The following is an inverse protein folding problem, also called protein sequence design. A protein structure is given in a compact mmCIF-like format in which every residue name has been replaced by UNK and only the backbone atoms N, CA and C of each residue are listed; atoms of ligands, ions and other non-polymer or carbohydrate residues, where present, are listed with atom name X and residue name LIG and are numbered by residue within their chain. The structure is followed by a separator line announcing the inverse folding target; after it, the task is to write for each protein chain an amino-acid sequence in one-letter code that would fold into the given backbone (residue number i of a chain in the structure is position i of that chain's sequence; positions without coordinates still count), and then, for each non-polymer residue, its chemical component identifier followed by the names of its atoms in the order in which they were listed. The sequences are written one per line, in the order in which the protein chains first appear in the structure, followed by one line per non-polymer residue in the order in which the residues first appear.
data_IF_025221157730
#
_entry.id   IF_025221157730
#
_cell.length_a   1.000
_cell.length_b   1.000
_cell.length_c   1.000
_cell.angle_alpha   90.00
_cell.angle_beta   90.00
_cell.angle_gamma   90.00
#
_symmetry.space_group_name_H-M   'P 1'
#
loop_
_entity.id
_entity.type
_entity.pdbx_description
1 polymer ?
#
# COMPACT_ATOMS: atom_id res chain seq x y z
N UNK A 1 -44.88 -44.82 33.24
CA UNK A 1 -45.96 -44.34 33.47
C UNK A 1 -45.79 -42.59 32.81
N UNK A 2 -46.65 -42.60 31.90
CA UNK A 2 -47.37 -41.94 31.11
C UNK A 2 -47.98 -40.40 31.27
N UNK A 3 -47.54 -39.72 30.56
CA UNK A 3 -48.84 -38.72 29.46
C UNK A 3 -48.54 -37.34 30.50
N UNK A 4 -48.39 -36.16 29.84
CA UNK A 4 -49.18 -35.84 29.11
C UNK A 4 -48.55 -34.19 27.61
N UNK A 5 -48.67 -33.99 26.54
CA UNK A 5 -48.29 -33.22 26.53
C UNK A 5 -49.24 -32.08 26.39
N UNK A 6 -49.06 -30.74 26.45
CA UNK A 6 -49.78 -29.83 25.87
C UNK A 6 -49.29 -29.03 24.72
N UNK A 7 -49.54 -29.08 23.51
CA UNK A 7 -49.24 -28.03 22.09
C UNK A 7 -49.83 -26.98 22.30
N UNK A 8 -49.73 -25.64 21.61
CA UNK A 8 -49.76 -24.37 21.90
C UNK A 8 -49.37 -23.57 20.57
N UNK A 9 -50.40 -23.07 19.80
CA UNK A 9 -50.83 -23.43 18.23
C UNK A 9 -49.54 -22.44 17.84
N UNK A 10 -49.56 -22.49 15.99
CA UNK A 10 -48.81 -21.75 15.72
C UNK A 10 -49.62 -21.08 14.53
N UNK A 11 -49.45 -19.41 14.71
CA UNK A 11 -50.01 -18.87 13.89
C UNK A 11 -49.88 -18.91 12.07
N UNK A 12 -50.36 -19.56 11.82
CA UNK A 12 -50.05 -19.38 9.87
C UNK A 12 -50.45 -18.29 9.08
N UNK A 13 -48.72 -17.42 8.99
CA UNK A 13 -49.50 -16.46 8.30
C UNK A 13 -49.51 -16.69 6.29
N UNK A 14 -50.93 -16.53 5.69
CA UNK A 14 -51.14 -16.88 4.67
C UNK A 14 -50.38 -15.64 3.77
N UNK A 15 -49.23 -15.95 3.20
CA UNK A 15 -49.01 -15.25 1.70
C UNK A 15 -49.64 -15.42 0.98
N UNK A 16 -50.33 -14.41 0.40
CA UNK A 16 -51.24 -14.11 -0.77
C UNK A 16 -50.41 -14.40 -2.19
N UNK A 17 -50.06 -15.03 -2.98
CA UNK A 17 -50.13 -15.61 -4.32
C UNK A 17 -50.30 -14.60 -5.61
N UNK A 18 -49.71 -13.52 -5.60
CA UNK A 18 -50.23 -12.93 -6.80
C UNK A 18 -49.47 -13.41 -8.18
N UNK A 19 -49.78 -14.04 -8.88
CA UNK A 19 -49.10 -14.61 -9.45
C UNK A 19 -48.90 -13.64 -10.63
N UNK A 20 -47.71 -12.84 -11.20
CA UNK A 20 -47.23 -12.32 -12.15
C UNK A 20 -46.97 -13.19 -13.43
N UNK A 21 -47.67 -13.62 -14.52
CA UNK A 21 -47.73 -14.32 -15.71
C UNK A 21 -46.17 -13.17 -16.16
N UNK A 22 -44.58 -13.38 -16.25
CA UNK A 22 -44.00 -12.39 -16.79
C UNK A 22 -43.83 -13.47 -18.43
N UNK A 23 -44.21 -13.19 -19.82
CA UNK A 23 -44.41 -14.78 -20.82
C UNK A 23 -42.44 -14.76 -21.07
N UNK A 24 -42.76 -15.95 -21.25
CA UNK A 24 -41.07 -16.35 -21.25
C UNK A 24 -40.66 -16.01 -21.87
N UNK A 25 -40.94 -15.24 -23.26
CA UNK A 25 -40.22 -14.72 -24.09
C UNK A 25 -39.26 -12.96 -24.26
N UNK A 26 -39.53 -12.72 -22.83
CA UNK A 26 -38.84 -11.57 -22.54
C UNK A 26 -37.73 -12.29 -21.98
N UNK A 27 -37.63 -13.35 -20.99
CA UNK A 27 -36.41 -13.70 -20.59
C UNK A 27 -35.42 -14.27 -21.36
N UNK A 28 -35.79 -14.46 -22.73
CA UNK A 28 -34.76 -15.42 -23.41
C UNK A 28 -34.34 -14.13 -24.86
N UNK A 29 -34.77 -12.89 -24.18
CA UNK A 29 -34.42 -12.07 -25.18
C UNK A 29 -33.52 -11.00 -24.33
N UNK A 30 -33.68 -10.77 -23.47
CA UNK A 30 -32.92 -10.07 -22.11
C UNK A 30 -31.23 -11.01 -21.69
N UNK A 31 -31.82 -12.34 -21.82
CA UNK A 31 -30.36 -13.61 -21.55
C UNK A 31 -29.19 -12.85 -22.85
N UNK A 32 -29.97 -13.09 -24.26
CA UNK A 32 -28.92 -13.02 -25.53
C UNK A 32 -28.31 -11.98 -25.88
N UNK A 33 -28.45 -10.70 -25.36
CA UNK A 33 -27.94 -9.18 -24.91
C UNK A 33 -26.92 -8.77 -23.95
N UNK A 34 -26.61 -9.98 -23.18
CA UNK A 34 -25.74 -10.08 -22.31
C UNK A 34 -24.59 -10.85 -22.75
N UNK A 35 -24.37 -11.79 -24.04
CA UNK A 35 -23.28 -12.48 -24.26
C UNK A 35 -22.52 -12.09 -25.39
N UNK A 36 -22.74 -10.45 -25.85
CA UNK A 36 -22.36 -9.97 -26.82
C UNK A 36 -21.52 -8.45 -26.32
N UNK A 37 -21.28 -8.25 -25.20
CA UNK A 37 -20.44 -7.36 -25.01
C UNK A 37 -19.12 -7.59 -25.96
N UNK A 38 -19.17 -6.71 -26.77
CA UNK A 38 -17.07 -6.72 -26.81
C UNK A 38 -16.37 -6.85 -25.49
N UNK A 39 -15.51 -7.65 -25.70
CA UNK A 39 -14.52 -7.27 -24.78
C UNK A 39 -13.43 -6.13 -25.60
N UNK A 40 -14.47 -5.00 -25.35
CA UNK A 40 -13.55 -4.07 -25.17
C UNK A 40 -12.14 -3.81 -24.54
N UNK A 41 -10.79 -3.72 -25.19
CA UNK A 41 -9.34 -3.40 -24.56
C UNK A 41 -9.57 -2.20 -23.68
N UNK A 42 -10.19 -2.16 -22.44
CA UNK A 42 -10.07 -0.74 -21.98
C UNK A 42 -8.69 -0.88 -21.94
N UNK A 43 -8.15 0.34 -22.20
CA UNK A 43 -6.81 1.33 -22.44
C UNK A 43 -6.99 1.40 -21.32
N UNK A 44 -5.72 0.73 -20.11
CA UNK A 44 -5.31 1.59 -18.88
C UNK A 44 -4.87 2.77 -18.99
N UNK A 45 -5.21 3.60 -18.64
CA UNK A 45 -4.57 4.83 -18.26
C UNK A 45 -3.55 4.65 -16.62
N UNK A 46 -2.52 5.21 -16.73
CA UNK A 46 -1.43 5.33 -15.70
C UNK A 46 -2.41 6.05 -14.11
N UNK A 47 -3.35 6.68 -14.12
CA UNK A 47 -4.16 7.37 -13.20
C UNK A 47 -4.90 6.36 -12.45
N UNK A 48 -5.53 5.56 -13.82
CA UNK A 48 -6.89 4.38 -13.81
C UNK A 48 -6.09 3.50 -12.69
N UNK A 49 -4.77 3.14 -13.44
CA UNK A 49 -4.17 2.02 -12.66
C UNK A 49 -3.69 2.03 -11.06
N UNK A 50 -3.40 3.00 -10.74
CA UNK A 50 -3.06 3.63 -9.58
C UNK A 50 -4.05 3.92 -8.87
N UNK A 51 -5.32 4.54 -8.96
CA UNK A 51 -6.29 4.39 -8.22
C UNK A 51 -6.59 2.88 -7.58
N UNK A 52 -6.60 1.65 -8.69
CA UNK A 52 -7.10 0.56 -9.14
C UNK A 52 -6.36 -0.19 -7.53
N UNK A 53 -4.85 0.10 -7.53
CA UNK A 53 -3.93 -0.19 -6.95
C UNK A 53 -3.36 0.09 -5.86
N UNK A 54 -4.25 1.30 -5.30
CA UNK A 54 -4.42 2.02 -4.09
C UNK A 54 -5.66 1.60 -3.03
N UNK A 55 -6.62 1.26 -3.96
CA UNK A 55 -8.24 0.30 -3.56
C UNK A 55 -7.61 -0.98 -3.19
N UNK A 56 -7.37 -1.70 -4.00
CA UNK A 56 -6.68 -3.16 -4.28
C UNK A 56 -5.69 -3.65 -3.27
N UNK A 57 -4.62 -2.89 -2.83
CA UNK A 57 -3.60 -3.43 -2.87
C UNK A 57 -3.01 -4.30 -1.17
N UNK A 58 -2.71 -5.48 -0.92
CA UNK A 58 -2.99 -5.49 0.07
C UNK A 58 -2.07 -4.92 1.45
N UNK A 59 -1.33 -3.73 1.17
CA UNK A 59 0.18 -3.03 1.66
C UNK A 59 -0.81 -2.13 2.22
N UNK A 60 -1.51 -1.56 2.06
CA UNK A 60 -2.74 -0.46 2.04
C UNK A 60 -3.52 -0.59 3.08
N UNK A 61 -4.18 -1.71 2.35
CA UNK A 61 -5.29 -2.48 3.64
C UNK A 61 -4.66 -3.06 5.14
N UNK A 62 -3.41 -3.63 4.75
CA UNK A 62 -1.88 -3.44 6.02
C UNK A 62 -2.21 -2.33 6.80
N UNK A 63 -1.74 -1.61 6.45
CA UNK A 63 -1.59 0.19 6.90
C UNK A 63 -3.33 0.67 7.35
N UNK A 64 -4.20 0.51 6.92
CA UNK A 64 -5.20 0.89 6.96
C UNK A 64 -6.16 0.10 8.49
N UNK A 65 -5.85 -1.28 8.05
CA UNK A 65 -5.67 -1.99 9.90
C UNK A 65 -4.84 -1.20 11.13
N UNK A 66 -3.09 -1.09 10.57
CA UNK A 66 -2.64 -0.54 11.70
C UNK A 66 -2.91 0.90 12.28
N UNK A 67 -3.77 1.74 11.53
CA UNK A 67 -4.61 3.04 11.62
C UNK A 67 -5.68 2.48 12.51
N UNK A 68 -6.47 1.33 12.43
CA UNK A 68 -7.67 1.16 13.53
C UNK A 68 -6.90 0.54 14.62
N UNK A 69 -6.13 -0.14 14.21
CA UNK A 69 -5.21 -0.55 16.05
C UNK A 69 -4.44 0.35 16.48
N UNK A 70 -4.30 1.60 16.23
CA UNK A 70 -3.62 2.87 16.61
C UNK A 70 -4.72 3.58 17.56
N UNK A 71 -6.02 3.69 16.68
CA UNK A 71 -7.19 3.97 17.28
C UNK A 71 -7.65 3.15 18.63
N UNK A 72 -8.28 2.05 18.29
CA UNK A 72 -8.19 1.17 19.20
C UNK A 72 -7.33 0.68 20.55
N UNK A 73 -5.98 1.83 20.27
CA UNK A 73 -5.48 1.46 21.52
C UNK A 73 -5.33 2.75 22.18
N UNK A 74 -5.78 4.06 21.49
CA UNK A 74 -6.47 5.35 22.15
C UNK A 74 -7.26 5.18 22.80
N UNK A 75 -8.82 4.53 22.41
CA UNK A 75 -9.50 3.96 22.97
C UNK A 75 -9.10 3.34 24.33
N UNK A 76 -8.89 2.03 24.30
CA UNK A 76 -8.23 1.69 25.23
C UNK A 76 -7.39 2.60 26.36
N UNK A 77 -6.96 3.63 26.12
CA UNK A 77 -6.31 4.61 27.22
C UNK A 77 -7.23 5.04 27.75
N UNK A 78 -8.17 5.71 26.91
CA UNK A 78 -9.45 6.79 27.01
C UNK A 78 -10.31 5.65 28.06
N UNK A 79 -10.55 4.46 27.98
CA UNK A 79 -11.21 3.38 28.57
C UNK A 79 -10.74 3.07 30.17
N UNK A 80 -9.47 3.31 30.22
CA UNK A 80 -8.77 3.21 31.82
C UNK A 80 -9.71 4.63 32.91
N UNK A 81 -10.43 5.39 32.59
CA UNK A 81 -11.99 5.83 33.33
C UNK A 81 -13.15 5.33 32.95
N UNK A 82 -13.48 4.53 32.47
CA UNK A 82 -14.49 3.62 32.39
C UNK A 82 -14.64 2.63 33.36
N UNK A 83 -15.66 2.55 33.95
CA UNK A 83 -15.44 1.34 34.98
C UNK A 83 -15.45 0.06 34.34
N UNK A 84 -15.27 -0.84 34.78
CA UNK A 84 -15.16 -2.03 34.23
C UNK A 84 -15.99 -3.14 35.55
N UNK A 85 -16.19 -3.94 34.62
CA UNK A 85 -17.24 -4.88 35.86
C UNK A 85 -16.97 -6.29 35.22
N UNK A 86 -16.45 -6.84 36.26
CA UNK A 86 -16.78 -8.56 36.27
C UNK A 86 -17.41 -9.11 37.08
N UNK A 87 -18.10 -10.02 36.18
CA UNK A 87 -18.54 -11.17 36.91
C UNK A 87 -18.22 -12.65 37.10
N UNK A 88 -17.77 -13.45 38.61
CA UNK A 88 -17.27 -14.21 38.38
C UNK A 88 -18.28 -15.32 39.23
N UNK A 89 -19.16 -16.80 39.06
CA UNK A 89 -19.29 -17.60 39.44
C UNK A 89 -18.06 -18.94 40.05
N UNK A 90 -18.41 -19.55 41.36
CA UNK A 90 -17.55 -20.53 41.67
C UNK A 90 -18.32 -21.26 42.46
N UNK A 91 -17.90 -23.09 42.60
CA UNK A 91 -18.31 -23.66 43.48
C UNK A 91 -17.39 -24.36 44.55
N UNK A 92 -17.08 -24.16 45.50
CA UNK A 92 -15.72 -24.43 46.42
C UNK A 92 -15.99 -25.13 47.80
N UNK A 93 -15.23 -25.95 48.72
CA UNK A 93 -15.01 -26.52 49.71
C UNK A 93 -13.83 -25.84 50.44
N UNK A 94 -14.13 -25.27 51.81
CA UNK A 94 -12.90 -25.58 52.23
C UNK A 94 -12.93 -26.40 53.30
N UNK A 95 -11.77 -27.27 53.28
CA UNK A 95 -11.39 -28.29 54.34
C UNK A 95 -10.25 -27.31 55.83
N UNK A 96 -10.46 -28.00 56.66
CA UNK A 96 -9.49 -27.39 57.68
C UNK A 96 -10.04 -26.54 58.25
N UNK A 97 -9.01 -25.26 58.96
CA UNK A 97 -9.07 -24.06 59.42
C UNK A 97 -9.07 -23.10 58.59
N UNK A 98 -10.47 -22.51 58.17
CA UNK A 98 -10.39 -21.38 57.10
C UNK A 98 -11.56 -20.41 56.98
N UNK A 99 -10.86 -19.30 57.78
CA UNK A 99 -11.97 -18.27 58.24
C UNK A 99 -12.46 -17.49 57.28
N UNK A 100 -12.49 -17.88 56.37
CA UNK A 100 -13.25 -16.89 55.18
C UNK A 100 -14.16 -18.45 54.03
N UNK A 101 -15.55 -17.98 54.16
CA UNK A 101 -16.53 -19.38 53.26
C UNK A 101 -15.94 -18.99 51.64
N UNK A 102 -16.29 -20.01 51.26
CA UNK A 102 -15.60 -20.24 49.81
C UNK A 102 -17.06 -19.23 49.11
N UNK A 103 -16.69 -18.19 47.84
CA UNK A 103 -17.36 -17.45 47.38
C UNK A 103 -18.56 -18.50 46.27
N UNK A 104 -19.49 -18.29 46.44
CA UNK A 104 -20.53 -18.84 44.92
C UNK A 104 -20.65 -17.99 43.55
N UNK A 105 -20.86 -16.59 44.11
CA UNK A 105 -21.18 -15.06 42.97
C UNK A 105 -20.11 -14.33 43.77
N UNK A 106 -19.32 -13.39 42.87
CA UNK A 106 -18.41 -12.10 43.01
C UNK A 106 -18.61 -11.16 41.90
N UNK A 107 -19.25 -9.97 42.07
CA UNK A 107 -19.13 -8.77 40.75
C UNK A 107 -18.14 -7.81 41.45
N UNK A 108 -17.28 -7.70 40.87
CA UNK A 108 -15.54 -6.55 41.12
C UNK A 108 -16.31 -5.91 40.04
N UNK A 109 -16.02 -4.34 40.08
CA UNK A 109 -15.96 -2.98 39.46
C UNK A 109 -14.81 -2.19 39.87
N UNK A 110 -14.37 -1.90 39.13
CA UNK A 110 -13.29 -0.59 39.11
C UNK A 110 -12.53 0.53 38.23
N UNK A 111 -12.72 1.48 38.50
CA UNK A 111 -12.47 2.87 37.65
C UNK A 111 -11.07 3.45 38.26
N UNK A 112 -10.13 3.96 37.01
CA UNK A 112 -8.91 5.00 36.87
C UNK A 112 -9.80 6.57 37.85
N UNK A 113 -10.17 7.04 38.79
CA UNK A 113 -10.68 7.78 38.83
C UNK A 113 -9.48 9.34 38.44
N UNK A 114 -8.43 9.34 39.16
CA UNK A 114 -7.28 10.28 38.94
C UNK A 114 -6.06 9.60 38.50
N UNK A 115 -5.27 9.71 37.37
CA UNK A 115 -4.11 9.83 37.25
C UNK A 115 -3.36 10.24 36.48
N UNK A 116 -1.91 10.90 36.88
CA UNK A 116 -1.18 11.98 36.14
C UNK A 116 -0.34 11.62 35.21
N UNK A 117 -0.39 10.23 35.30
CA UNK A 117 0.65 9.52 33.98
C UNK A 117 -0.52 9.10 32.92
N UNK A 118 -1.99 8.90 33.45
CA UNK A 118 -2.76 8.38 32.42
C UNK A 118 -2.96 9.70 30.98
N UNK A 119 -3.00 11.00 30.98
CA UNK A 119 -3.29 12.16 30.24
C UNK A 119 -2.11 11.89 29.43
N UNK A 120 -0.54 11.74 29.94
CA UNK A 120 0.45 11.55 28.92
C UNK A 120 0.42 10.69 28.54
N UNK A 121 -0.10 9.00 28.57
CA UNK A 121 -0.50 8.00 27.69
C UNK A 121 -1.50 8.59 26.60
N UNK A 122 -2.52 9.05 27.39
CA UNK A 122 -3.60 9.21 26.25
C UNK A 122 -2.54 10.24 25.13
N UNK A 123 -2.12 11.16 25.25
CA UNK A 123 -1.30 11.97 23.97
C UNK A 123 -0.35 11.24 23.45
N UNK A 124 0.18 10.44 24.14
CA UNK A 124 1.38 9.36 23.20
C UNK A 124 0.09 8.66 22.23
N UNK A 125 -0.72 7.54 22.85
CA UNK A 125 -1.84 7.14 22.14
C UNK A 125 -2.33 7.82 20.86
N UNK A 126 -2.54 9.48 20.98
CA UNK A 126 -2.96 10.28 20.09
C UNK A 126 -2.38 10.48 18.81
N UNK A 127 -0.79 11.00 19.69
CA UNK A 127 0.51 10.93 18.47
C UNK A 127 0.29 9.60 17.79
N UNK A 128 0.19 8.53 18.46
CA UNK A 128 0.46 7.02 17.81
C UNK A 128 -0.35 7.17 16.39
N UNK A 129 -2.14 7.45 17.04
CA UNK A 129 -2.50 7.61 15.57
C UNK A 129 -2.53 8.68 14.51
N UNK A 130 -2.10 9.89 15.02
CA UNK A 130 -1.16 10.76 13.40
C UNK A 130 0.04 10.38 12.98
N UNK A 131 0.85 9.25 14.38
CA UNK A 131 1.80 8.61 13.09
C UNK A 131 1.68 7.24 12.26
N UNK A 132 0.63 6.30 12.84
CA UNK A 132 -0.26 5.89 12.22
C UNK A 132 -1.04 6.06 11.11
N UNK A 133 -1.72 7.44 10.65
CA UNK A 133 -2.33 7.92 9.67
C UNK A 133 -1.22 8.86 8.36
N UNK A 134 -0.15 9.04 8.76
CA UNK A 134 1.35 9.43 8.18
C UNK A 134 2.05 8.16 7.84
N UNK A 135 1.66 7.00 8.51
CA UNK A 135 2.33 6.08 7.92
C UNK A 135 0.94 5.13 6.77
N UNK A 136 0.35 5.37 6.59
CA UNK A 136 -0.62 5.14 5.86
C UNK A 136 -0.98 5.43 4.95
N UNK A 137 -0.53 7.27 4.23
CA UNK A 137 0.20 8.03 3.62
C UNK A 137 0.90 7.58 2.97
N UNK A 138 2.35 7.47 3.26
CA UNK A 138 3.76 6.79 2.93
C UNK A 138 3.56 5.51 2.05
N UNK A 139 2.93 4.75 2.84
CA UNK A 139 2.44 3.22 2.25
C UNK A 139 1.65 3.84 0.82
N UNK A 140 1.10 4.67 0.70
CA UNK A 140 -0.20 4.89 -0.65
C UNK A 140 0.70 5.69 -1.33
N UNK A 141 1.58 6.36 -1.02
CA UNK A 141 2.92 7.12 -2.12
C UNK A 141 3.48 5.80 -2.41
N UNK A 142 3.74 5.12 -1.96
CA UNK A 142 4.71 3.87 -2.13
C UNK A 142 4.40 2.74 -3.17
N UNK A 143 2.72 2.74 -2.64
CA UNK A 143 2.19 2.01 -3.72
C UNK A 143 1.92 2.47 -5.07
N UNK A 144 1.66 3.61 -5.15
CA UNK A 144 1.27 4.64 -6.03
C UNK A 144 2.46 4.56 -7.29
N UNK A 145 3.85 5.09 -5.94
CA UNK A 145 5.48 4.71 -7.20
C UNK A 145 5.48 3.62 -7.98
N UNK A 146 5.46 2.22 -7.00
CA UNK A 146 5.47 0.97 -7.75
C UNK A 146 5.12 0.90 -8.63
N UNK A 147 3.72 1.05 -8.53
CA UNK A 147 2.62 0.89 -9.88
C UNK A 147 2.67 2.31 -10.68
N UNK A 148 3.15 2.97 -10.78
CA UNK A 148 3.34 3.55 -11.71
C UNK A 148 4.75 3.60 -12.28
N UNK A 149 6.24 2.88 -11.74
CA UNK A 149 7.09 2.31 -12.23
C UNK A 149 6.85 1.11 -13.61
N UNK A 150 6.15 0.27 -12.52
CA UNK A 150 5.68 -0.87 -12.87
C UNK A 150 4.91 -0.98 -14.82
N UNK A 151 4.06 0.25 -14.54
CA UNK A 151 3.45 0.55 -15.78
C UNK A 151 4.34 1.31 -16.88
N UNK A 152 5.24 2.40 -16.13
CA UNK A 152 5.93 3.23 -17.26
C UNK A 152 7.06 2.02 -17.72
N UNK A 153 7.54 0.73 -17.09
CA UNK A 153 8.36 -0.18 -17.34
C UNK A 153 7.75 -1.03 -18.38
N UNK A 154 6.01 -1.21 -18.13
CA UNK A 154 5.90 -2.09 -19.25
C UNK A 154 5.53 -1.34 -20.64
N UNK A 155 5.21 -0.21 -20.87
CA UNK A 155 5.15 0.67 -21.63
C UNK A 155 6.52 0.85 -22.63
N UNK A 156 7.97 1.16 -22.11
CA UNK A 156 9.17 0.69 -22.28
C UNK A 156 9.15 -0.52 -23.21
N UNK A 157 9.04 -1.66 -22.40
CA UNK A 157 8.93 -3.18 -22.71
C UNK A 157 7.93 -3.45 -23.28
N UNK A 158 7.05 -2.82 -24.28
CA UNK A 158 6.08 -3.05 -24.94
C UNK A 158 6.92 -1.86 -26.69
N UNK A 159 6.90 -0.89 -25.94
CA UNK A 159 7.77 -0.12 -27.50
C UNK A 159 9.14 -1.17 -27.88
N UNK A 160 9.76 -1.61 -27.11
CA UNK A 160 10.79 -2.48 -27.57
C UNK A 160 10.84 -3.54 -27.82
N UNK A 161 9.97 -4.19 -27.46
CA UNK A 161 9.51 -5.27 -28.50
C UNK A 161 9.46 -5.21 -30.18
N UNK A 162 8.46 -4.45 -29.89
CA UNK A 162 8.11 -3.94 -31.43
C UNK A 162 9.32 -3.58 -32.12
N UNK A 163 10.05 -2.21 -31.31
CA UNK A 163 11.29 -2.25 -32.01
C UNK A 163 12.37 -3.37 -32.55
N UNK A 164 12.44 -3.94 -31.80
CA UNK A 164 13.33 -5.55 -31.94
C UNK A 164 12.62 -6.33 -32.77
N UNK A 165 11.35 -6.40 -32.79
CA UNK A 165 10.46 -7.53 -33.98
C UNK A 165 10.44 -6.65 -35.35
N UNK A 166 11.05 -5.32 -35.43
CA UNK A 166 11.34 -4.97 -37.07
C UNK A 166 12.79 -5.23 -37.38
N UNK A 167 13.78 -5.14 -36.02
CA UNK A 167 15.13 -5.16 -36.45
C UNK A 167 15.07 -6.80 -37.16
N UNK A 168 14.35 -7.56 -36.37
CA UNK A 168 14.35 -9.39 -36.92
C UNK A 168 14.04 -9.21 -38.26
N UNK A 169 12.88 -8.36 -38.81
CA UNK A 169 12.53 -8.43 -40.38
C UNK A 169 13.70 -8.00 -40.80
N UNK A 170 14.39 -7.02 -40.43
CA UNK A 170 15.57 -6.62 -41.26
C UNK A 170 16.88 -7.61 -41.24
N UNK A 171 16.98 -8.67 -40.17
CA UNK A 171 18.13 -9.51 -40.29
C UNK A 171 17.45 -10.23 -41.05
N UNK A 172 16.10 -10.71 -41.38
CA UNK A 172 15.92 -11.77 -42.01
C UNK A 172 16.36 -11.48 -43.61
N UNK A 173 15.43 -10.10 -43.85
CA UNK A 173 16.30 -9.84 -45.05
C UNK A 173 17.52 -9.51 -46.00
N UNK A 174 18.35 -8.90 -45.03
CA UNK A 174 19.90 -9.20 -44.47
C UNK A 174 20.39 -10.63 -44.77
N UNK A 175 20.33 -11.48 -44.22
CA UNK A 175 20.05 -12.52 -44.86
C UNK A 175 20.04 -13.46 -46.22
N UNK A 176 18.88 -12.73 -46.58
CA UNK A 176 18.20 -13.19 -48.01
C UNK A 176 19.49 -12.49 -48.87
N UNK A 177 19.41 -11.18 -48.48
CA UNK A 177 20.33 -10.79 -49.65
C UNK A 177 21.48 -11.48 -49.81
N UNK A 178 22.52 -11.44 -48.37
CA UNK A 178 23.80 -11.86 -48.71
C UNK A 178 23.74 -13.28 -49.14
N UNK A 179 22.26 -14.23 -48.78
CA UNK A 179 22.96 -15.57 -49.85
C UNK A 179 22.73 -15.61 -50.81
N UNK A 180 21.93 -14.59 -51.62
CA UNK A 180 22.04 -14.71 -52.99
C UNK A 180 23.20 -14.06 -53.72
N UNK A 181 23.86 -13.21 -52.54
CA UNK A 181 25.48 -12.74 -53.70
C UNK A 181 26.11 -13.77 -52.82
N UNK A 182 26.24 -14.46 -51.97
CA UNK A 182 27.13 -15.74 -52.02
C UNK A 182 27.22 -16.93 -53.14
N UNK A 183 25.56 -16.98 -53.17
CA UNK A 183 25.11 -17.98 -54.89
C UNK A 183 25.40 -17.42 -56.21
N UNK A 184 25.63 -16.13 -56.33
CA UNK A 184 26.10 -15.72 -57.40
C UNK A 184 27.66 -15.28 -57.45
N UNK A 185 28.37 -15.76 -56.48
CA UNK A 185 29.90 -15.59 -56.41
C UNK A 185 30.31 -14.31 -56.03
N UNK A 186 29.36 -13.47 -55.39
CA UNK A 186 29.95 -11.46 -55.13
C UNK A 186 30.68 -11.87 -53.74
N UNK A 187 29.61 -12.52 -52.88
CA UNK A 187 30.36 -12.33 -51.28
C UNK A 187 30.93 -13.72 -51.04
N UNK A 188 31.97 -14.10 -49.81
CA UNK A 188 32.61 -14.72 -49.56
C UNK A 188 31.94 -15.08 -48.84
N UNK A 189 31.44 -17.02 -48.21
CA UNK A 189 30.81 -17.33 -47.26
C UNK A 189 30.85 -17.19 -46.15
N UNK A 190 31.91 -16.16 -45.47
CA UNK A 190 32.16 -15.99 -44.23
C UNK A 190 30.76 -14.87 -43.96
N UNK A 191 30.45 -14.13 -45.19
CA UNK A 191 29.43 -12.96 -44.95
C UNK A 191 27.92 -13.42 -44.41
N UNK A 192 28.08 -14.57 -45.29
CA UNK A 192 26.43 -15.19 -44.82
C UNK A 192 26.61 -15.35 -43.58
N UNK A 193 27.25 -16.60 -42.83
CA UNK A 193 27.29 -16.82 -41.74
C UNK A 193 27.48 -15.47 -40.57
N UNK A 194 28.30 -14.55 -41.07
CA UNK A 194 28.09 -13.12 -39.96
C UNK A 194 26.48 -12.85 -40.05
N UNK A 195 26.26 -12.82 -41.22
CA UNK A 195 24.74 -12.35 -41.26
C UNK A 195 23.53 -13.43 -40.27
N UNK A 196 23.50 -14.34 -40.47
CA UNK A 196 22.92 -15.70 -39.62
C UNK A 196 23.27 -15.57 -38.51
N UNK A 197 24.07 -15.38 -37.98
CA UNK A 197 24.89 -15.04 -36.73
C UNK A 197 24.24 -13.49 -35.78
N UNK A 198 24.22 -12.70 -36.57
CA UNK A 198 23.44 -11.22 -36.21
C UNK A 198 21.96 -11.60 -36.12
N UNK A 199 20.95 -12.78 -36.54
CA UNK A 199 19.72 -12.72 -36.81
C UNK A 199 19.39 -13.52 -35.81
N UNK A 200 20.50 -14.41 -35.70
CA UNK A 200 20.41 -15.56 -34.90
C UNK A 200 20.32 -14.15 -32.98
N UNK A 201 21.13 -13.57 -32.63
CA UNK A 201 21.73 -12.83 -31.92
C UNK A 201 19.78 -12.11 -31.35
N UNK A 202 19.69 -11.22 -32.99
CA UNK A 202 18.46 -11.00 -32.82
C UNK A 202 16.68 -10.88 -32.48
N UNK A 203 17.02 -12.70 -32.91
CA UNK A 203 16.32 -13.25 -32.82
C UNK A 203 16.12 -13.71 -31.01
N UNK A 204 17.03 -14.20 -30.46
CA UNK A 204 17.42 -14.54 -29.25
C UNK A 204 17.08 -12.91 -28.43
N UNK A 205 16.75 -11.59 -29.00
CA UNK A 205 16.62 -10.41 -28.26
C UNK A 205 14.83 -10.40 -28.30
N UNK A 206 14.57 -10.54 -29.49
CA UNK A 206 13.27 -10.95 -29.43
C UNK A 206 12.32 -11.76 -28.32
N UNK A 207 13.13 -13.05 -28.49
CA UNK A 207 12.55 -13.90 -27.49
C UNK A 207 12.39 -13.20 -25.85
N UNK A 208 13.52 -12.39 -25.76
CA UNK A 208 13.59 -12.08 -24.39
C UNK A 208 12.87 -10.70 -24.04
N UNK A 209 12.95 -9.82 -25.00
CA UNK A 209 11.93 -8.79 -25.41
C UNK A 209 10.52 -9.26 -24.96
N UNK A 210 10.24 -10.15 -25.50
CA UNK A 210 8.75 -10.88 -25.50
C UNK A 210 8.39 -11.26 -24.01
N UNK A 211 9.77 -12.27 -23.34
CA UNK A 211 9.54 -12.64 -22.27
C UNK A 211 9.39 -11.48 -21.01
N UNK A 212 10.13 -10.65 -21.15
CA UNK A 212 9.98 -9.23 -20.26
C UNK A 212 8.54 -8.87 -20.22
N UNK A 213 8.28 -8.21 -21.55
CA UNK A 213 6.66 -8.00 -21.83
C UNK A 213 5.65 -8.38 -20.80
N UNK A 214 5.91 -9.89 -20.95
CA UNK A 214 4.98 -10.83 -20.21
C UNK A 214 4.93 -10.84 -18.47
N UNK A 215 6.09 -10.83 -18.65
CA UNK A 215 6.73 -10.89 -16.92
C UNK A 215 6.10 -9.64 -16.26
N UNK A 216 6.13 -8.57 -16.76
CA UNK A 216 6.07 -7.16 -16.84
C UNK A 216 4.58 -6.62 -16.70
N UNK A 217 4.04 -7.12 -17.95
CA UNK A 217 2.50 -7.55 -17.58
C UNK A 217 1.92 -7.86 -16.55
N UNK A 218 2.34 -8.95 -16.08
CA UNK A 218 1.74 -10.13 -15.01
C UNK A 218 1.97 -9.03 -13.83
N UNK A 219 3.17 -8.47 -13.60
CA UNK A 219 3.44 -7.94 -12.31
C UNK A 219 2.48 -6.62 -12.20
N UNK A 220 2.28 -6.15 -13.20
CA UNK A 220 1.63 -5.08 -12.90
C UNK A 220 -0.23 -5.38 -12.57
N UNK A 221 -0.83 -6.73 -13.26
CA UNK A 221 -1.25 -7.05 -13.06
C UNK A 221 -2.14 -7.47 -12.00
N UNK A 222 -0.54 -8.12 -11.10
CA UNK A 222 -0.51 -8.43 -9.70
C UNK A 222 -0.90 -7.01 -8.68
N UNK A 223 -0.57 -5.79 -8.65
CA UNK A 223 -0.18 -5.00 -8.18
C UNK A 223 -1.53 -4.04 -8.22
N UNK A 224 -2.24 -4.31 -9.71
CA UNK A 224 -3.47 -3.72 -9.53
C UNK A 224 -4.67 -4.69 -9.56
N UNK A 225 -4.28 -5.34 -9.28
CA UNK A 225 -5.69 -6.88 -8.75
C UNK A 225 -6.55 -7.38 -9.89
N UNK A 226 -5.80 -6.89 -11.40
CA UNK A 226 -6.71 -7.95 -12.72
C UNK A 226 -5.86 -8.45 -13.53
N UNK A 227 -6.79 -9.67 -14.08
CA UNK A 227 -6.58 -10.42 -15.07
C UNK A 227 -5.01 -10.21 -15.80
N UNK A 228 -3.80 -10.83 -16.17
CA UNK A 228 -3.64 -10.36 -17.06
C UNK A 228 -3.49 -9.76 -18.06
N UNK A 229 -4.86 -11.06 -18.94
CA UNK A 229 -5.55 -10.88 -20.41
C UNK A 229 -6.12 -9.12 -20.48
N UNK A 230 -6.42 -8.86 -19.39
CA UNK A 230 -7.54 -7.72 -19.77
C UNK A 230 -6.60 -6.29 -19.42
N UNK A 231 -5.14 -6.30 -19.80
CA UNK A 231 -4.25 -5.45 -19.66
C UNK A 231 -4.17 -4.83 -21.09
N UNK A 232 -4.45 -3.60 -21.30
CA UNK A 232 -4.21 -2.93 -22.62
C UNK A 232 -3.12 -1.63 -22.16
N UNK A 233 -2.35 -1.38 -21.92
CA UNK A 233 -1.35 -0.03 -21.64
C UNK A 233 -1.36 0.65 -22.77
N UNK A 234 -2.27 1.68 -22.38
CA UNK A 234 -2.54 3.36 -23.43
C UNK A 234 -1.11 3.72 -23.57
N UNK A 235 -0.07 3.52 -24.94
CA UNK A 235 1.04 3.86 -25.01
C UNK A 235 1.24 5.76 -24.75
N UNK A 236 0.77 6.29 -24.17
CA UNK A 236 1.10 7.63 -23.40
C UNK A 236 1.10 7.67 -22.08
N UNK A 237 2.91 7.65 -22.01
CA UNK A 237 2.64 8.03 -20.69
C UNK A 237 2.86 9.79 -20.78
N UNK A 238 2.55 10.33 -19.64
CA UNK A 238 2.78 11.73 -19.45
C UNK A 238 3.42 12.84 -19.77
N UNK A 239 4.40 12.62 -21.18
CA UNK A 239 5.24 13.49 -21.16
C UNK A 239 5.30 14.88 -20.82
N UNK A 240 4.52 15.22 -19.64
CA UNK A 240 4.21 16.42 -19.24
C UNK A 240 5.46 16.77 -18.52
N UNK A 241 6.31 17.74 -18.69
CA UNK A 241 7.29 18.40 -17.79
C UNK A 241 6.77 18.03 -16.32
N UNK A 242 7.34 17.36 -15.65
CA UNK A 242 6.94 17.83 -14.03
C UNK A 242 7.38 19.06 -13.30
N UNK A 243 6.35 19.46 -13.22
CA UNK A 243 7.22 21.61 -12.96
C UNK A 243 7.88 21.16 -11.15
N UNK A 244 9.06 21.08 -11.58
CA UNK A 244 10.13 20.78 -10.41
C UNK A 244 9.77 22.26 -10.27
N UNK A 245 8.79 22.65 -9.66
CA UNK A 245 8.69 23.93 -8.79
C UNK A 245 9.81 23.94 -7.70
N UNK A 246 10.96 23.99 -7.95
CA UNK A 246 11.93 23.94 -7.11
C UNK A 246 11.75 25.10 -5.55
N UNK A 247 10.73 25.74 -5.95
CA UNK A 247 10.07 27.03 -4.86
C UNK A 247 9.28 26.79 -4.07
N UNK A 248 8.37 25.86 -4.88
CA UNK A 248 6.97 24.79 -3.90
C UNK A 248 7.68 24.28 -2.33
N UNK A 249 7.46 24.97 -1.42
CA UNK A 249 7.66 24.79 0.20
C UNK A 249 6.81 23.33 0.31
N UNK A 250 6.80 22.43 -0.83
CA UNK A 250 5.41 21.50 -0.26
C UNK A 250 6.15 20.37 0.76
N UNK A 251 6.31 20.88 1.76
CA UNK A 251 6.34 20.13 3.20
C UNK A 251 5.10 19.55 3.96
N UNK A 252 4.93 18.43 3.84
CA UNK A 252 4.13 17.69 4.58
C UNK A 252 4.59 17.55 5.58
N UNK A 253 3.49 18.71 6.64
CA UNK A 253 3.09 19.08 7.96
C UNK A 253 4.51 19.34 8.07
N UNK A 254 5.15 20.36 7.46
CA UNK A 254 6.71 20.87 7.92
C UNK A 254 7.98 19.56 7.34
N UNK A 255 7.98 19.08 7.20
CA UNK A 255 8.40 17.49 6.93
C UNK A 255 9.28 17.32 5.08
N UNK A 256 9.90 16.95 4.68
CA UNK A 256 10.34 16.25 3.31
C UNK A 256 9.33 15.52 2.52
N UNK A 257 9.09 14.78 3.63
CA UNK A 257 7.60 13.06 2.99
C UNK A 257 7.00 12.67 4.15
N UNK A 258 6.27 12.35 3.81
CA UNK A 258 5.16 11.38 4.72
C UNK A 258 6.01 10.51 5.42
N UNK A 259 6.82 9.95 5.04
CA UNK A 259 7.78 8.71 5.67
C UNK A 259 8.44 9.10 6.81
N UNK A 260 8.87 11.10 6.60
CA UNK A 260 9.73 11.91 7.85
C UNK A 260 8.76 12.18 9.11
N UNK A 261 7.50 12.62 8.16
CA UNK A 261 6.57 12.79 8.86
C UNK A 261 6.27 12.22 10.15
N UNK A 262 6.01 10.93 9.69
CA UNK A 262 5.77 9.88 10.39
C UNK A 262 6.39 8.99 11.79
N UNK A 263 7.92 9.40 10.86
CA UNK A 263 8.58 8.99 12.00
C UNK A 263 8.78 10.24 13.23
N UNK A 264 8.71 11.18 13.14
CA UNK A 264 8.69 12.40 14.00
C UNK A 264 7.51 12.72 14.97
N UNK A 265 6.16 11.91 14.12
CA UNK A 265 5.32 11.84 15.44
C UNK A 265 5.19 10.68 15.86
N UNK A 266 5.60 9.20 15.24
CA UNK A 266 6.21 8.22 16.00
C UNK A 266 7.10 8.62 17.39
N UNK A 267 7.93 9.47 17.55
CA UNK A 267 9.41 10.02 18.25
C UNK A 267 8.58 10.81 19.32
N UNK A 268 7.64 11.52 18.60
CA UNK A 268 6.47 12.39 19.71
C UNK A 268 5.62 11.67 20.64
N UNK A 269 4.95 10.84 19.91
CA UNK A 269 4.24 9.58 20.65
C UNK A 269 5.01 8.76 21.83
N UNK A 270 6.45 8.30 21.64
CA UNK A 270 7.49 7.80 22.41
C UNK A 270 7.89 8.64 23.77
N UNK A 271 7.97 9.93 23.30
CA UNK A 271 8.41 11.62 24.39
C UNK A 271 7.00 11.35 25.05
N UNK A 272 6.06 11.26 24.88
CA UNK A 272 4.66 11.16 25.87
C UNK A 272 4.77 10.26 26.62
N UNK A 273 5.04 9.13 26.12
CA UNK A 273 5.23 7.97 26.96
C UNK A 273 5.94 7.92 28.01
N UNK A 274 7.33 8.48 27.71
CA UNK A 274 8.31 8.81 28.48
C UNK A 274 8.02 9.47 29.83
N UNK A 275 7.27 11.08 29.24
CA UNK A 275 6.96 11.94 30.10
C UNK A 275 5.54 11.00 30.96
N UNK A 276 4.65 10.12 30.40
CA UNK A 276 3.96 9.35 31.30
C UNK A 276 4.78 8.13 32.69
N UNK A 277 5.53 7.54 32.30
CA UNK A 277 6.65 6.33 33.23
C UNK A 277 7.42 7.55 33.95
N UNK A 278 7.71 8.86 34.05
CA UNK A 278 8.39 9.71 34.57
C UNK A 278 7.08 10.03 35.31
N UNK A 279 6.01 10.77 35.46
CA UNK A 279 4.93 11.27 36.34
C UNK A 279 4.55 10.43 36.89
N UNK A 280 4.01 8.92 36.66
CA UNK A 280 3.89 7.39 37.10
C UNK A 280 4.88 7.29 38.76
N UNK A 281 5.66 7.63 38.39
CA UNK A 281 7.17 7.22 39.83
C UNK A 281 7.04 8.51 40.87
N UNK A 282 6.28 9.46 40.97
CA UNK A 282 5.40 10.23 42.15
C UNK A 282 4.47 10.91 42.33
N UNK A 283 3.54 10.10 41.72
CA UNK A 283 2.11 11.19 41.70
C UNK A 283 0.97 9.89 42.35
N UNK A 284 0.06 10.32 43.23
CA UNK A 284 -0.81 9.55 43.45
C UNK A 284 -2.01 9.03 42.09
N UNK A 285 -2.44 7.71 42.15
CA UNK A 285 -3.39 7.21 41.33
C UNK A 285 -4.34 7.10 42.63
N UNK A 286 -5.81 7.36 42.16
CA UNK A 286 -7.01 7.47 42.57
C UNK A 286 -8.21 6.34 41.89
N UNK A 287 -8.39 5.59 42.33
CA UNK A 287 -9.45 4.19 42.18
C UNK A 287 -10.41 4.19 42.55
N UNK A 288 -11.57 4.18 41.90
CA UNK A 288 -12.70 3.89 42.49
C UNK A 288 -12.84 2.52 42.16
N UNK A 289 -13.05 1.63 43.76
CA UNK A 289 -13.82 0.04 43.43
C UNK A 289 -14.91 -0.21 44.23
N UNK A 290 -15.66 -1.17 43.51
CA UNK A 290 -17.04 -1.71 44.06
C UNK A 290 -16.78 -3.52 44.11
N UNK A 291 -17.18 -4.12 45.13
CA UNK A 291 -17.16 -5.61 45.04
C UNK A 291 -18.65 -5.88 46.12
N UNK A 292 -19.08 -7.09 44.95
CA UNK A 292 -19.87 -8.02 45.91
C UNK A 292 -19.88 -8.95 45.94
N UNK A 293 -19.84 -10.23 47.40
CA UNK A 293 -19.33 -11.41 47.08
C UNK A 293 -20.77 -12.37 47.67
N UNK A 294 -20.79 -13.16 47.09
CA UNK A 294 -22.42 -13.78 47.31
C UNK A 294 -21.59 -15.31 48.03
N UNK A 295 -21.76 -15.87 49.30
CA UNK A 295 -20.65 -16.68 50.47
C UNK A 295 -21.62 -18.10 49.94
N UNK A 296 -20.95 -19.97 49.77
CA UNK A 296 -21.71 -20.88 49.92
C UNK A 296 -21.96 -20.83 51.37
N UNK A 297 -22.93 -20.92 51.55
CA UNK A 297 -24.41 -20.87 52.72
C UNK A 297 -23.83 -22.72 53.39
N UNK A 298 -23.68 -23.45 52.67
CA UNK A 298 -23.41 -24.75 53.06
C UNK A 298 -22.17 -25.35 53.17
N UNK A 299 -21.15 -24.52 53.39
CA UNK A 299 -19.88 -24.83 53.69
C UNK A 299 -19.85 -24.70 55.17
N UNK A 300 -18.84 -25.47 55.57
CA UNK A 300 -18.63 -25.39 57.15
C UNK A 300 -17.72 -24.41 57.75
N UNK A 301 -17.21 -23.33 56.78
CA UNK A 301 -16.48 -22.44 57.40
C UNK A 301 -17.53 -21.22 57.45
N UNK A 302 -18.99 -20.85 56.89
CA UNK A 302 -19.72 -20.28 57.13
C UNK A 302 -20.50 -20.37 57.79
N UNK A 303 -20.96 -22.20 58.45
CA UNK A 303 -21.09 -22.41 59.82
C UNK A 303 -20.49 -21.93 60.90
N UNK A 304 -19.26 -21.69 60.80
CA UNK A 304 -18.18 -21.70 61.75
C UNK A 304 -18.07 -19.88 61.79
N UNK A 305 -18.24 -19.24 60.61
CA UNK A 305 -18.47 -18.30 60.90
C UNK A 305 -19.56 -17.56 61.38
N UNK A 306 -20.64 -18.09 61.40
CA UNK A 306 -21.90 -17.49 61.79
C UNK A 306 -22.01 -18.04 63.08
N UNK A 307 -21.56 -18.74 63.80
CA UNK A 307 -21.41 -19.35 65.46
C UNK A 307 -20.77 -17.93 65.93
N UNK A 308 -19.40 -17.56 65.87
CA UNK A 308 -18.40 -16.43 66.28
C UNK A 308 -19.41 -15.28 66.00
N UNK A 309 -19.89 -14.93 64.66
CA UNK A 309 -20.58 -13.61 64.61
C UNK A 309 -21.88 -13.23 65.85
N UNK A 310 -22.50 -14.80 66.25
CA UNK A 310 -23.64 -15.13 66.59
C UNK A 310 -23.01 -14.87 68.33
N UNK A 311 -22.21 -15.35 69.09
CA UNK A 311 -21.00 -15.44 70.15
C UNK A 311 -20.97 -13.78 70.46
N UNK A 312 -20.58 -13.10 69.13
CA UNK A 312 -19.94 -11.38 69.30
C UNK A 312 -20.88 -10.63 69.85
N UNK A 313 -21.89 -10.94 68.66
CA UNK A 313 -23.37 -9.36 68.37
C UNK A 313 -24.88 -10.13 68.89
N UNK A 314 -24.85 -11.93 69.60
CA UNK A 314 -25.97 -11.71 70.06
C UNK A 314 -27.22 -11.80 68.93
N UNK A 315 -26.85 -11.62 67.42
CA UNK A 315 -27.91 -12.08 66.35
C UNK A 315 -27.70 -13.55 66.01
N UNK A 316 -28.86 -14.05 65.34
CA UNK A 316 -28.98 -15.55 64.68
C UNK A 316 -28.35 -15.30 63.56
N UNK A 317 -28.58 -14.56 62.53
CA UNK A 317 -28.25 -14.84 61.30
C UNK A 317 -27.19 -13.73 60.61
N UNK A 318 -26.28 -14.51 59.81
CA UNK A 318 -25.27 -13.82 59.21
C UNK A 318 -25.78 -13.76 57.70
N UNK A 319 -25.35 -12.67 57.18
CA UNK A 319 -25.77 -12.40 55.49
C UNK A 319 -25.24 -13.23 55.01
N UNK A 320 -25.28 -14.13 54.04
CA UNK A 320 -24.73 -14.60 52.91
C UNK A 320 -23.69 -13.92 51.70
N UNK A 321 -24.06 -12.61 51.71
CA UNK A 321 -23.77 -11.14 51.10
C UNK A 321 -22.91 -10.38 51.39
N UNK A 322 -21.82 -9.82 50.81
CA UNK A 322 -21.05 -8.52 51.02
C UNK A 322 -20.97 -7.83 50.37
N UNK A 323 -21.22 -6.49 50.33
CA UNK A 323 -20.73 -5.45 49.33
C UNK A 323 -19.66 -4.53 50.65
N UNK A 324 -18.82 -3.73 49.29
CA UNK A 324 -17.71 -2.90 49.49
C UNK A 324 -17.66 -2.06 48.30
N UNK A 325 -17.74 -0.91 48.32
CA UNK A 325 -17.28 0.20 47.53
C UNK A 325 -16.84 1.21 48.60
N UNK A 326 -16.00 1.93 47.54
CA UNK A 326 -14.83 3.10 47.63
C UNK A 326 -14.20 3.58 47.06
N UNK A 327 -12.96 4.44 47.81
CA UNK A 327 -11.95 5.24 46.80
C UNK A 327 -11.16 4.66 47.30
N UNK A 328 -9.75 4.17 46.77
CA UNK A 328 -8.38 3.72 47.03
C UNK A 328 -7.32 4.54 46.31
N UNK A 329 -6.75 5.33 47.39
CA UNK A 329 -5.51 6.12 46.45
C UNK A 329 -4.14 5.57 46.59
N UNK A 330 -3.52 5.31 45.35
CA UNK A 330 -2.05 4.45 45.37
C UNK A 330 -0.77 5.69 45.00
N UNK A 331 0.10 5.63 46.09
CA UNK A 331 1.37 6.18 46.18
C UNK A 331 2.51 5.87 45.80
N UNK A 332 3.34 5.66 44.80
CA UNK A 332 4.53 4.78 45.21
C UNK A 332 5.23 5.67 46.02
N UNK A 333 5.84 5.37 47.02
CA UNK A 333 6.68 6.11 47.80
C UNK A 333 7.78 5.83 47.27
N UNK A 334 8.40 4.39 47.02
CA UNK A 334 10.26 3.64 46.59
C UNK A 334 9.61 2.16 45.83
N UNK A 335 9.58 2.82 44.45
CA UNK A 335 9.85 2.13 43.33
C UNK A 335 11.02 1.74 42.51
N UNK A 336 12.14 1.20 42.26
CA UNK A 336 12.86 1.31 41.88
C UNK A 336 12.79 0.56 40.22
N UNK A 337 11.89 -0.30 40.06
CA UNK A 337 11.63 -1.05 38.82
C UNK A 337 11.07 0.18 38.18
N UNK A 338 9.83 1.25 38.42
CA UNK A 338 9.13 2.07 38.03
C UNK A 338 10.27 3.38 37.57
N UNK A 339 11.66 3.69 38.68
CA UNK A 339 12.34 4.39 38.02
C UNK A 339 13.47 3.61 37.07
N UNK A 340 13.49 3.08 36.80
CA UNK A 340 14.35 1.99 35.76
C UNK A 340 13.43 2.08 34.14
N UNK A 341 12.13 2.10 34.37
CA UNK A 341 11.17 1.85 32.82
C UNK A 341 11.12 3.49 32.74
N UNK A 342 11.12 4.63 33.94
CA UNK A 342 11.39 5.70 33.13
C UNK A 342 12.26 6.46 32.36
N UNK A 343 13.64 5.24 33.00
CA UNK A 343 15.02 5.74 32.25
C UNK A 343 14.79 5.33 30.69
N UNK A 344 14.22 4.17 30.75
CA UNK A 344 14.39 3.29 29.61
C UNK A 344 13.17 3.77 28.52
N UNK A 345 12.30 4.38 28.76
CA UNK A 345 11.05 5.16 27.59
C UNK A 345 11.81 6.44 26.96
N UNK A 346 12.84 6.84 28.62
CA UNK A 346 13.09 8.44 27.92
C UNK A 346 14.49 8.06 26.81
N UNK A 347 15.00 6.87 27.21
CA UNK A 347 16.49 6.42 26.09
C UNK A 347 15.06 6.05 24.96
N UNK A 348 14.49 5.57 24.80
CA UNK A 348 13.66 5.09 23.83
C UNK A 348 12.96 6.15 22.82
N UNK A 349 12.74 7.10 23.33
CA UNK A 349 12.18 8.63 22.93
C UNK A 349 13.35 9.57 22.75
N UNK A 350 14.73 8.95 23.48
CA UNK A 350 15.63 10.03 22.37
C UNK A 350 15.81 9.39 20.87
N UNK A 351 15.97 7.88 21.09
CA UNK A 351 16.47 6.99 19.83
C UNK A 351 15.39 7.55 18.80
N UNK A 352 14.19 7.53 19.04
CA UNK A 352 12.98 7.81 18.01
C UNK A 352 13.06 8.85 17.73
N UNK A 353 13.95 9.67 18.09
CA UNK A 353 14.06 11.39 17.63
C UNK A 353 15.11 11.67 16.84
N UNK A 354 16.00 10.65 17.48
CA UNK A 354 17.60 10.55 16.66
C UNK A 354 17.09 10.00 15.05
N UNK A 355 16.43 8.84 15.34
CA UNK A 355 16.11 7.73 13.94
C UNK A 355 15.35 8.89 13.14
N UNK A 356 14.54 9.71 13.39
CA UNK A 356 13.24 10.94 12.70
C UNK A 356 14.24 11.74 12.45
N UNK A 357 15.42 12.21 13.19
CA UNK A 357 16.42 13.03 12.22
C UNK A 357 17.08 12.49 11.11
N UNK A 358 18.00 10.93 11.09
CA UNK A 358 18.37 10.16 10.48
C UNK A 358 17.55 10.28 9.19
N UNK A 359 16.35 9.95 9.49
CA UNK A 359 15.34 10.04 8.43
C UNK A 359 15.07 11.17 7.54
N UNK A 360 14.98 12.43 8.17
CA UNK A 360 14.97 13.33 7.52
C UNK A 360 16.19 14.01 6.67
N UNK A 361 17.70 13.81 7.03
CA UNK A 361 18.52 13.61 6.40
C UNK A 361 18.56 13.18 5.48
N UNK A 362 18.66 11.63 5.86
CA UNK A 362 18.61 10.73 4.19
C UNK A 362 17.47 11.13 2.94
N UNK A 363 16.54 11.70 3.35
CA UNK A 363 15.44 12.35 2.22
C UNK A 363 15.83 13.22 1.92
N UNK A 364 16.03 14.06 2.82
CA UNK A 364 16.99 15.60 2.06
C UNK A 364 18.47 15.55 1.16
N UNK A 365 19.16 14.19 1.68
CA UNK A 365 20.05 14.29 0.57
C UNK A 365 19.93 12.98 -0.25
N UNK A 366 18.46 12.20 -0.20
CA UNK A 366 17.96 11.47 -1.61
C UNK A 366 17.21 12.38 -2.31
N UNK A 367 17.17 13.79 -1.75
CA UNK A 367 16.34 14.26 -3.06
C UNK A 367 17.64 15.32 -3.72
N UNK A 368 18.42 15.61 -3.47
CA UNK A 368 19.34 16.46 -3.60
C UNK A 368 20.14 15.41 -4.47
N UNK A 369 20.70 14.18 -4.68
CA UNK A 369 21.00 13.27 -5.78
C UNK A 369 20.40 12.62 -6.37
N UNK A 370 18.88 12.65 -6.39
CA UNK A 370 17.62 12.49 -7.78
C UNK A 370 18.04 13.88 -8.45
N UNK A 371 18.00 14.95 -7.89
CA UNK A 371 17.86 15.95 -8.92
C UNK A 371 19.20 16.11 -9.83
N UNK A 372 20.22 15.99 -9.05
CA UNK A 372 21.29 16.13 -10.05
C UNK A 372 21.34 14.89 -11.33
N UNK A 373 21.00 13.61 -10.61
CA UNK A 373 20.96 12.47 -11.55
C UNK A 373 19.34 12.48 -12.34
N UNK A 374 18.49 13.68 -12.34
CA UNK A 374 17.30 13.69 -13.64
C UNK A 374 18.58 14.98 -14.49
N UNK A 375 19.20 15.68 -13.70
CA UNK A 375 19.86 16.93 -14.99
C UNK A 375 20.79 15.94 -16.01
N UNK A 376 21.25 15.31 -14.84
CA UNK A 376 22.76 14.34 -16.25
C UNK A 376 21.15 13.41 -16.97
N UNK A 377 20.84 12.40 -16.67
CA UNK A 377 19.84 11.73 -17.66
C UNK A 377 19.20 12.11 -18.71
N UNK A 378 18.57 13.68 -18.40
CA UNK A 378 18.37 14.60 -19.50
C UNK A 378 19.59 14.81 -20.51
N UNK A 379 20.66 14.96 -20.03
CA UNK A 379 21.78 14.83 -20.85
C UNK A 379 21.77 13.87 -21.77
N UNK A 380 21.75 12.50 -20.88
CA UNK A 380 21.88 11.42 -21.68
C UNK A 380 20.70 11.51 -22.30
N UNK A 381 19.66 11.33 -22.61
CA UNK A 381 18.65 11.49 -23.16
C UNK A 381 18.39 12.24 -24.70
N UNK A 382 19.13 13.73 -24.37
CA UNK A 382 19.50 14.38 -25.95
C UNK A 382 20.50 13.49 -26.60
N UNK A 383 21.26 13.42 -25.99
CA UNK A 383 22.85 12.41 -26.47
C UNK A 383 22.06 11.22 -27.29
N UNK A 384 21.23 10.55 -26.60
CA UNK A 384 20.65 9.28 -27.56
C UNK A 384 19.29 9.76 -28.54
N UNK A 385 19.10 10.71 -28.61
CA UNK A 385 17.99 11.21 -29.29
C UNK A 385 18.61 11.68 -30.51
N UNK A 386 20.16 12.62 -30.54
CA UNK A 386 20.79 13.13 -31.30
C UNK A 386 21.82 11.71 -32.21
N UNK A 387 21.93 10.78 -31.46
CA UNK A 387 22.76 9.86 -31.97
C UNK A 387 21.52 8.69 -32.53
N UNK A 388 20.28 8.85 -32.79
CA UNK A 388 18.93 8.04 -32.94
C UNK A 388 19.20 9.45 -34.28
N UNK A 389 18.75 10.41 -34.23
CA UNK A 389 18.94 11.42 -35.32
C UNK A 389 20.10 10.77 -36.56
N UNK A 390 21.27 10.98 -35.88
CA UNK A 390 22.19 10.73 -37.07
C UNK A 390 22.87 9.89 -37.62
N UNK A 391 22.05 8.89 -36.95
CA UNK A 391 21.73 7.33 -37.57
C UNK A 391 20.52 7.22 -38.59
N UNK A 392 19.95 7.88 -38.49
CA UNK A 392 18.68 7.89 -39.53
C UNK A 392 19.09 9.30 -40.52
N UNK A 393 19.70 9.96 -40.27
CA UNK A 393 20.65 11.02 -41.80
C UNK A 393 21.17 10.35 -42.59
N UNK A 394 22.13 9.46 -42.01
CA UNK A 394 22.83 8.76 -42.15
C UNK A 394 21.78 7.35 -43.04
N UNK A 395 21.24 6.73 -42.72
CA UNK A 395 20.27 5.83 -43.65
C UNK A 395 19.28 6.66 -44.72
N UNK A 396 19.20 8.00 -44.68
CA UNK A 396 18.85 8.58 -45.91
C UNK A 396 19.78 8.54 -46.83
N UNK A 397 20.64 9.20 -46.73
CA UNK A 397 21.85 9.50 -47.17
C UNK A 397 21.85 7.65 -48.37
N UNK A 398 22.41 6.83 -47.53
CA UNK A 398 22.57 6.15 -47.62
C UNK A 398 21.43 5.62 -48.94
N UNK A 399 20.28 5.43 -48.85
CA UNK A 399 18.89 5.06 -49.40
C UNK A 399 19.02 6.09 -50.69
N UNK A 400 19.37 7.40 -50.36
CA UNK A 400 19.67 8.41 -51.72
C UNK A 400 20.59 7.91 -52.42
N UNK A 401 21.78 7.45 -52.17
CA UNK A 401 23.18 6.94 -52.83
C UNK A 401 22.33 5.52 -53.49
N UNK A 402 21.86 4.84 -52.76
CA UNK A 402 21.38 3.70 -53.56
C UNK A 402 19.83 3.79 -54.53
N UNK A 403 19.32 4.70 -54.81
CA UNK A 403 18.48 5.21 -55.50
C UNK A 403 18.97 6.21 -57.20
N UNK A 404 19.99 6.73 -57.03
CA UNK A 404 20.80 7.67 -57.89
C UNK A 404 21.71 6.32 -58.38
N UNK A 405 21.83 5.48 -57.94
CA UNK A 405 22.65 4.58 -59.65
C UNK A 405 24.03 4.80 -59.05
N UNK A 406 24.80 4.78 -57.90
CA UNK A 406 26.04 5.01 -57.63
C UNK A 406 26.96 5.91 -58.24
N UNK A 407 26.74 6.76 -58.05
CA UNK A 407 27.57 7.96 -58.86
C UNK A 407 29.10 8.02 -58.68
N UNK A 408 29.79 7.98 -57.68
CA UNK A 408 30.33 7.95 -56.67
C UNK A 408 31.26 7.23 -56.00
N UNK A 409 32.21 6.76 -56.92
CA UNK A 409 33.80 5.42 -56.12
C UNK A 409 33.23 4.09 -55.26
N UNK A 410 32.02 4.24 -54.34
CA UNK A 410 31.72 3.15 -53.69
C UNK A 410 30.28 2.96 -53.69
N UNK A 411 30.47 1.17 -54.23
CA UNK A 411 29.62 0.45 -54.76
C UNK A 411 28.54 0.31 -52.99
N UNK A 412 27.48 0.89 -53.17
CA UNK A 412 26.64 0.87 -52.02
C UNK A 412 25.58 -0.43 -52.18
N UNK A 413 25.65 -1.35 -51.13
CA UNK A 413 24.78 -2.20 -51.48
C UNK A 413 23.39 -2.15 -50.92
N UNK A 414 22.52 -3.35 -51.16
CA UNK A 414 21.41 -3.68 -50.27
C UNK A 414 21.54 -3.97 -49.07
N UNK A 415 22.75 -4.67 -48.75
CA UNK A 415 23.53 -5.17 -47.50
C UNK A 415 23.42 -4.22 -46.60
N UNK A 416 23.97 -3.01 -47.34
CA UNK A 416 24.26 -2.05 -46.17
C UNK A 416 23.28 -1.12 -45.87
N UNK A 417 22.07 -1.29 -46.73
CA UNK A 417 21.30 -0.51 -46.26
C UNK A 417 20.55 -1.41 -44.96
N UNK A 418 20.50 -2.84 -45.06
CA UNK A 418 19.83 -3.41 -43.89
C UNK A 418 21.00 -3.10 -42.69
N UNK A 419 21.78 -3.22 -42.61
CA UNK A 419 22.65 -3.10 -41.48
C UNK A 419 22.46 -1.60 -40.78
N UNK A 420 22.63 -0.58 -42.26
CA UNK A 420 21.79 -0.06 -41.47
C UNK A 420 20.49 1.17 -40.96
N UNK A 421 19.81 -0.06 -41.43
CA UNK A 421 18.24 -0.34 -40.63
C UNK A 421 18.83 -0.54 -39.08
N UNK A 422 19.26 -1.73 -38.94
CA UNK A 422 19.29 -2.55 -37.73
C UNK A 422 20.12 -1.49 -37.02
N UNK A 423 20.90 -0.98 -37.09
CA UNK A 423 21.48 0.07 -36.97
C UNK A 423 21.26 0.79 -35.68
N UNK A 424 20.00 1.36 -37.07
CA UNK A 424 19.25 3.11 -36.54
C UNK A 424 18.29 2.27 -35.52
N UNK A 425 17.47 1.34 -35.44
CA UNK A 425 16.70 0.60 -34.55
C UNK A 425 17.27 0.91 -33.43
N UNK A 426 19.15 0.12 -33.66
CA UNK A 426 19.32 -0.20 -32.24
C UNK A 426 19.87 1.71 -31.35
N UNK A 427 20.08 2.21 -32.03
CA UNK A 427 19.93 4.03 -31.68
C UNK A 427 18.81 4.42 -30.71
N UNK A 428 17.69 3.72 -31.69
CA UNK A 428 16.05 4.01 -30.97
C UNK A 428 15.66 3.27 -29.81
N UNK A 429 16.57 2.07 -29.60
CA UNK A 429 16.32 1.35 -28.53
C UNK A 429 16.96 1.98 -26.63
N UNK A 430 18.22 2.99 -27.45
CA UNK A 430 19.11 3.53 -26.78
C UNK A 430 18.19 4.79 -26.26
N UNK A 431 17.32 5.94 -26.73
CA UNK A 431 16.48 6.33 -26.99
C UNK A 431 15.19 6.41 -25.75
N UNK A 432 14.90 5.02 -26.10
CA UNK A 432 13.54 4.72 -25.09
C UNK A 432 14.12 4.09 -23.55
N UNK A 433 15.27 3.68 -23.88
CA UNK A 433 15.74 3.54 -22.52
C UNK A 433 16.46 4.94 -21.59
N UNK A 434 17.03 5.75 -22.29
CA UNK A 434 17.41 7.14 -22.05
C UNK A 434 15.95 7.31 -21.30
N UNK A 435 14.66 7.30 -22.17
CA UNK A 435 13.30 8.22 -21.53
C UNK A 435 13.02 7.68 -20.23
N UNK A 436 12.90 6.08 -20.25
CA UNK A 436 12.60 5.37 -19.35
C UNK A 436 13.35 5.53 -18.06
N UNK A 437 14.54 5.40 -18.11
CA UNK A 437 15.68 6.13 -16.91
C UNK A 437 15.24 7.38 -16.08
N UNK A 438 14.45 8.47 -17.20
CA UNK A 438 14.40 9.93 -16.97
C UNK A 438 13.30 9.69 -16.21
N UNK A 439 11.90 9.10 -16.80
CA UNK A 439 11.08 8.91 -16.16
C UNK A 439 10.60 7.88 -14.51
N UNK A 440 11.85 7.18 -14.49
CA UNK A 440 12.14 6.91 -13.31
C UNK A 440 13.00 7.65 -12.34
N UNK A 441 13.09 8.61 -12.80
CA UNK A 441 14.06 8.89 -11.72
C UNK A 441 13.09 10.17 -11.44
N UNK A 442 12.32 10.87 -11.94
CA UNK A 442 11.35 12.11 -11.81
C UNK A 442 10.24 11.20 -10.92
N UNK A 443 9.78 9.75 -11.34
CA UNK A 443 8.79 9.82 -9.82
C UNK A 443 9.23 9.61 -8.78
N UNK A 444 10.42 8.59 -8.56
CA UNK A 444 11.66 8.92 -7.61
C UNK A 444 11.40 10.43 -6.65
N UNK A 445 11.79 11.27 -7.52
CA UNK A 445 11.45 12.38 -6.88
C UNK A 445 10.21 13.02 -6.43
N UNK A 446 8.95 12.83 -7.31
CA UNK A 446 8.04 12.76 -6.89
C UNK A 446 7.47 12.41 -5.50
N UNK A 447 7.94 11.21 -5.44
CA UNK A 447 7.61 10.55 -4.35
C UNK A 447 8.35 11.12 -3.13
N UNK A 448 9.61 11.77 -3.22
CA UNK A 448 10.26 11.98 -2.09
C UNK A 448 9.76 13.52 -2.13
N UNK A 449 9.13 14.18 -2.85
CA UNK A 449 8.68 15.65 -2.30
C UNK A 449 7.42 15.30 -2.22
N UNK A 450 6.91 14.37 -1.80
CA UNK A 450 5.00 13.97 -1.60
C UNK A 450 4.10 14.74 -2.56
N UNK A 451 4.64 14.95 -3.94
CA UNK A 451 3.99 15.19 -5.50
C UNK A 451 3.26 14.39 -6.05
N UNK A 452 3.94 13.31 -5.82
CA UNK A 452 3.37 12.34 -7.36
C UNK A 452 1.81 11.75 -6.82
N UNK A 453 1.16 11.48 -5.65
CA UNK A 453 -0.36 11.59 -5.83
C UNK A 453 -0.99 12.32 -6.42
N UNK A 454 -0.61 14.18 -6.00
CA UNK A 454 -1.00 15.30 -6.80
C UNK A 454 -0.95 15.25 -8.00
N UNK A 455 0.42 14.83 -8.86
CA UNK A 455 0.30 14.75 -9.92
C UNK A 455 -0.57 14.08 -11.05
N UNK A 456 -0.41 12.62 -10.77
CA UNK A 456 -1.36 11.51 -10.67
C UNK A 456 -2.32 12.17 -10.78
N UNK A 457 -3.41 12.76 -10.28
CA UNK A 457 -4.91 13.85 -10.14
C UNK A 457 -4.93 14.62 -11.30
N UNK A 458 -3.82 15.42 -11.27
CA UNK A 458 -4.01 16.69 -12.19
C UNK A 458 -3.21 15.92 -13.54
N UNK A 459 -2.71 15.23 -13.98
CA UNK A 459 -2.78 14.30 -15.70
C UNK A 459 -4.24 13.26 -15.11
N UNK A 460 -4.83 12.77 -14.43
CA UNK A 460 -6.44 12.82 -14.61
C UNK A 460 -7.69 13.39 -14.73
N UNK A 461 -6.81 14.59 -14.61
CA UNK A 461 -7.92 15.94 -14.75
C UNK A 461 -8.00 16.22 -15.99
N UNK A 462 -6.60 16.43 -16.37
CA UNK A 462 -6.67 17.02 -17.72
C UNK A 462 -6.63 16.42 -19.19
N UNK A 463 -7.12 14.59 -18.77
CA UNK A 463 -7.61 13.81 -19.87
C UNK A 463 -8.92 13.45 -20.34
N UNK A 464 -10.07 14.65 -19.21
CA UNK A 464 -11.23 14.14 -19.33
C UNK A 464 -11.51 15.33 -20.36
N UNK A 465 -12.27 15.11 -21.40
CA UNK A 465 -12.91 16.23 -22.37
C UNK A 465 -13.97 17.18 -21.53
N UNK A 466 -14.08 18.44 -21.09
CA UNK A 466 -15.13 19.11 -21.00
C UNK A 466 -16.04 18.61 -22.17
N UNK A 467 -17.51 18.28 -21.39
CA UNK A 467 -18.54 18.26 -22.44
C UNK A 467 -18.74 19.90 -23.45
N UNK A 468 -18.21 20.15 -24.44
CA UNK A 468 -18.67 20.86 -25.01
C UNK A 468 -20.00 21.33 -24.98
N UNK A 469 -20.31 22.32 -24.27
CA UNK A 469 -21.86 23.01 -24.41
C UNK A 469 -21.73 23.51 -25.71
N UNK A 470 -22.64 23.05 -26.55
CA UNK A 470 -23.36 23.76 -27.80
C UNK A 470 -23.92 24.74 -27.93
N UNK A 471 -23.80 26.03 -27.79
CA UNK A 471 -24.94 26.95 -27.49
C UNK A 471 -25.93 26.68 -28.19
N UNK A 472 -26.94 26.19 -28.18
CA UNK A 472 -28.54 26.49 -28.10
C UNK A 472 -28.83 27.31 -29.37
N UNK A 473 -29.10 27.41 -29.85
CA UNK A 473 -29.59 29.10 -31.19
C UNK A 473 -31.36 29.31 -30.20
N UNK A 474 -31.34 30.32 -29.50
CA UNK A 474 -32.64 30.47 -29.42
C UNK A 474 -33.16 31.03 -30.65
N UNK A 475 -34.28 31.19 -30.85
CA UNK A 475 -36.02 31.37 -31.68
C UNK A 475 -36.40 32.93 -31.83
#
# INVERSE_FOLDING_TARGET
MSMNAQSSPMASFKLSQSSLRVPLSCALTLCLCFTLSPMGHAQLSLSTAVDLALRGNPRVQGAEADVAKARAQLSQSLDAYVPTINAGAGIGQSYGYSPYPPTLFTVNGGSLVLSASQSSYIRSARAGVDAAELALDDVREAVAEDTALAFAKLDYDQQSEQVVGQQAGFAKALVSIVQSRVDAGQDPAIELTQARLAQAQIHLATLRAADETAIDREHLARLIGLPPAALSVDSTFPTSPVPLDTTADTTVHGYANSAVASAFASANAKQEEAKGEARFRFRPQINFFAQYNYYATFSDSFAQLQKVYQANTGQTTLRASEGAFGVQINIPILDRSRAAKARESAADAAHALHDAQNAQINALDGQSRLRHSIDELQAQADVATLAQQYAQQQLEVLQQQLKSGNLGGTQMTPKDEQNARIAERDKYLGVLDAGFQLHQAEIHLMRQTGQLLTWLRTTASAKTPTPSTTPTPRP
#
